data_IF_121989734448
#
_entry.id   IF_121989734448
#
_cell.length_a   1.000
_cell.length_b   1.000
_cell.length_c   1.000
_cell.angle_alpha   90.00
_cell.angle_beta   90.00
_cell.angle_gamma   90.00
#
_symmetry.space_group_name_H-M   'P 1'
#
loop_
_entity.id
_entity.type
_entity.pdbx_description
1 polymer ?
#
# COMPACT_ATOMS: atom_id res chain seq x y z
N UNK A 1 -8.60 -20.68 -3.82
CA UNK A 1 -7.39 -19.87 -4.60
C UNK A 1 -6.48 -21.33 -5.13
N UNK A 2 -6.09 -20.78 -6.50
CA UNK A 2 -5.94 -21.64 -7.13
C UNK A 2 -4.51 -22.48 -6.44
N UNK A 3 -4.19 -23.35 -6.85
CA UNK A 3 -3.17 -24.00 -6.76
C UNK A 3 -1.88 -23.56 -6.73
N UNK A 4 -0.81 -23.19 -5.84
CA UNK A 4 0.33 -22.37 -6.30
C UNK A 4 1.08 -23.49 -7.85
N UNK A 5 1.48 -22.40 -8.47
CA UNK A 5 2.19 -22.84 -10.05
C UNK A 5 3.76 -23.48 -9.76
N UNK A 6 4.01 -24.20 -10.47
CA UNK A 6 5.43 -24.25 -10.64
C UNK A 6 5.94 -23.54 -11.16
N UNK A 7 7.06 -22.97 -11.04
CA UNK A 7 8.00 -21.91 -11.61
C UNK A 7 8.63 -22.55 -12.64
N UNK A 8 8.31 -22.29 -13.82
CA UNK A 8 9.55 -22.56 -15.12
C UNK A 8 11.25 -21.56 -14.49
N UNK A 9 11.99 -22.32 -14.49
CA UNK A 9 13.04 -21.78 -14.24
C UNK A 9 14.50 -21.91 -15.40
N UNK A 10 14.93 -20.98 -15.85
CA UNK A 10 15.52 -20.64 -17.11
C UNK A 10 16.34 -19.68 -17.29
N UNK A 11 17.76 -19.77 -18.17
CA UNK A 11 18.28 -18.46 -18.11
C UNK A 11 17.46 -17.54 -19.37
N UNK A 12 17.03 -17.54 -20.07
CA UNK A 12 16.43 -16.88 -21.29
C UNK A 12 14.48 -17.11 -21.05
N UNK A 13 13.82 -16.23 -21.38
CA UNK A 13 12.22 -16.27 -21.36
C UNK A 13 12.17 -17.90 -22.14
N UNK A 14 10.97 -18.51 -21.39
CA UNK A 14 10.11 -19.81 -22.11
C UNK A 14 9.85 -19.12 -23.33
N UNK A 15 10.04 -20.57 -24.04
CA UNK A 15 8.92 -20.34 -25.26
C UNK A 15 8.43 -21.71 -25.78
N UNK A 16 6.89 -21.71 -25.89
CA UNK A 16 5.85 -20.70 -25.84
C UNK A 16 5.88 -19.81 -24.87
N UNK A 17 5.50 -18.50 -24.56
CA UNK A 17 5.15 -18.00 -23.58
C UNK A 17 4.22 -18.41 -22.57
N UNK A 18 4.53 -18.93 -21.80
CA UNK A 18 4.07 -19.34 -20.71
C UNK A 18 2.19 -18.76 -20.08
N UNK A 19 1.91 -17.19 -20.58
CA UNK A 19 1.16 -16.63 -20.46
C UNK A 19 -0.03 -16.71 -21.65
N UNK A 20 0.55 -17.36 -22.70
CA UNK A 20 -0.74 -17.56 -23.31
C UNK A 20 -1.04 -18.38 -23.30
N UNK A 21 -2.59 -18.17 -23.64
CA UNK A 21 -3.94 -19.34 -22.99
C UNK A 21 -4.26 -19.55 -21.95
N UNK A 22 -3.56 -18.47 -20.98
CA UNK A 22 -4.26 -18.44 -19.52
C UNK A 22 -5.93 -18.48 -19.03
N UNK A 23 -6.26 -19.57 -19.02
CA UNK A 23 -7.68 -19.22 -18.34
C UNK A 23 -7.81 -18.10 -17.37
N UNK A 24 -8.72 -17.54 -17.95
CA UNK A 24 -9.12 -16.08 -17.15
C UNK A 24 -10.53 -16.54 -15.66
N UNK A 25 -10.67 -15.79 -14.61
CA UNK A 25 -10.88 -16.10 -14.07
C UNK A 25 -11.08 -14.95 -12.03
N UNK A 26 -12.05 -14.35 -11.82
CA UNK A 26 -11.88 -13.87 -10.53
C UNK A 26 -11.00 -14.21 -9.56
N UNK A 27 -10.94 -15.35 -9.09
CA UNK A 27 -11.03 -16.25 -8.16
C UNK A 27 -9.87 -17.12 -8.31
N UNK A 28 -10.09 -17.59 -9.54
CA UNK A 28 -9.39 -19.45 -10.38
C UNK A 28 -8.69 -18.96 -11.35
N UNK A 29 -7.98 -18.05 -11.71
CA UNK A 29 -7.18 -17.94 -12.81
C UNK A 29 -6.36 -18.49 -13.12
N UNK A 30 -5.68 -18.42 -14.22
CA UNK A 30 -4.73 -19.57 -14.20
C UNK A 30 -3.31 -18.86 -14.15
N UNK A 31 -2.44 -19.29 -13.51
CA UNK A 31 -0.89 -18.78 -13.06
C UNK A 31 0.08 -19.33 -14.14
N UNK A 32 0.94 -18.32 -14.45
CA UNK A 32 2.27 -18.92 -14.80
C UNK A 32 3.20 -17.59 -14.23
N UNK A 33 5.13 -18.42 -13.82
CA UNK A 33 5.64 -18.02 -13.51
C UNK A 33 7.16 -18.50 -13.38
N UNK A 34 7.68 -17.61 -14.25
CA UNK A 34 9.27 -17.57 -14.42
C UNK A 34 9.97 -16.98 -13.90
N UNK A 35 11.27 -18.14 -13.11
CA UNK A 35 12.40 -17.48 -12.13
C UNK A 35 11.96 -16.73 -11.37
N UNK A 36 10.53 -16.97 -10.59
CA UNK A 36 9.94 -16.14 -9.46
C UNK A 36 8.97 -17.58 -8.86
N UNK A 37 8.90 -17.51 -7.36
CA UNK A 37 8.24 -18.65 -6.47
C UNK A 37 7.48 -17.84 -5.13
N UNK A 38 5.96 -18.11 -5.59
CA UNK A 38 4.64 -17.35 -4.35
C UNK A 38 5.22 -18.41 -3.38
N UNK A 39 5.62 -17.15 -2.78
CA UNK A 39 6.49 -17.72 -1.14
C UNK A 39 4.86 -18.13 -0.44
N UNK A 40 3.99 -17.27 -0.17
CA UNK A 40 2.55 -16.80 0.97
C UNK A 40 1.72 -16.28 0.02
N UNK A 41 0.44 -16.48 0.31
CA UNK A 41 -0.98 -15.55 0.17
C UNK A 41 -1.22 -15.27 1.80
N UNK A 42 -1.55 -13.66 2.04
CA UNK A 42 -1.75 -13.44 3.41
C UNK A 42 -3.35 -12.71 3.22
N UNK A 43 -4.28 -13.34 3.39
CA UNK A 43 -5.82 -12.38 2.89
C UNK A 43 -5.85 -11.42 3.86
N UNK A 44 -6.61 -10.23 3.66
CA UNK A 44 -6.95 -9.15 3.98
C UNK A 44 -7.90 -9.85 6.01
N UNK A 45 -7.64 -8.97 6.84
CA UNK A 45 -8.64 -9.56 7.95
C UNK A 45 -8.76 -7.78 9.08
N UNK A 46 -9.48 -8.49 9.53
CA UNK A 46 -10.30 -7.69 10.92
C UNK A 46 -10.90 -6.65 9.63
N UNK A 47 -10.23 -4.92 10.46
CA UNK A 47 -10.93 -3.77 10.22
C UNK A 47 -10.63 -3.71 8.09
N UNK A 48 -9.91 -4.20 7.61
CA UNK A 48 -9.46 -4.10 6.44
C UNK A 48 -10.60 -5.16 5.59
N UNK A 49 -10.76 -6.22 6.35
CA UNK A 49 -11.68 -7.54 5.54
C UNK A 49 -13.04 -6.61 4.86
N UNK A 50 -12.76 -6.38 3.26
CA UNK A 50 -13.40 -5.95 2.58
C UNK A 50 -13.27 -4.77 1.82
N UNK A 51 -12.32 -4.25 2.21
CA UNK A 51 -11.53 -3.07 1.55
C UNK A 51 -10.59 -3.51 0.83
N UNK A 52 -10.86 -2.62 -0.49
CA UNK A 52 -9.80 -3.07 -1.76
C UNK A 52 -8.42 -2.53 -1.16
N UNK A 53 -7.76 -3.22 -1.40
CA UNK A 53 -5.56 -3.13 -0.89
C UNK A 53 -5.07 -2.50 -2.41
N UNK A 54 -4.24 -1.56 -2.19
CA UNK A 54 -3.68 -0.82 -3.26
C UNK A 54 -2.39 -1.23 -3.20
N UNK A 55 -1.00 -0.44 -2.86
CA UNK A 55 -0.19 -0.41 -2.90
C UNK A 55 0.50 -0.75 -1.73
N UNK A 56 2.10 -0.87 -2.37
CA UNK A 56 2.91 -1.82 -1.33
C UNK A 56 4.40 -0.65 -1.00
N UNK A 57 4.47 -0.57 0.39
CA UNK A 57 6.26 0.02 0.29
C UNK A 57 6.61 -0.85 1.91
N UNK A 58 8.04 -0.55 1.66
CA UNK A 58 9.12 -1.73 2.15
C UNK A 58 10.23 -0.78 2.77
N UNK A 59 10.46 -1.54 4.09
CA UNK A 59 10.80 -0.75 5.29
C UNK A 59 11.60 -2.06 5.83
N UNK A 60 12.95 -2.48 5.49
CA UNK A 60 13.23 -3.37 6.36
C UNK A 60 13.03 -4.71 6.24
N UNK A 61 12.07 -5.21 7.04
CA UNK A 61 11.28 -6.43 7.62
C UNK A 61 9.52 -6.29 7.17
N UNK A 62 9.45 -5.25 7.19
CA UNK A 62 8.26 -4.41 6.97
C UNK A 62 7.37 -4.67 5.92
N UNK A 63 6.85 -4.62 5.52
CA UNK A 63 5.72 -4.45 4.22
C UNK A 63 4.41 -3.55 5.01
N UNK A 64 4.21 -2.29 4.35
CA UNK A 64 3.24 -1.59 4.61
C UNK A 64 2.28 -1.45 3.21
N UNK A 65 1.06 -2.05 3.58
CA UNK A 65 -0.12 -2.34 2.70
C UNK A 65 -0.90 -1.11 2.53
N UNK A 66 -1.23 -0.15 1.53
CA UNK A 66 -2.42 0.90 1.70
C UNK A 66 -3.23 0.08 1.15
N UNK A 67 -4.46 0.76 1.74
CA UNK A 67 -5.62 0.18 1.49
C UNK A 67 -7.06 1.26 1.64
N UNK A 68 -8.27 0.63 0.86
CA UNK A 68 -9.25 2.23 0.96
C UNK A 68 -9.64 2.71 2.37
N UNK A 69 -9.51 2.05 3.42
CA UNK A 69 -9.49 2.28 4.92
C UNK A 69 -8.66 2.66 5.74
N UNK A 70 -7.57 2.77 5.03
CA UNK A 70 -6.19 2.91 5.76
C UNK A 70 -5.10 2.48 5.19
N UNK A 71 -4.12 1.74 6.47
CA UNK A 71 -2.72 0.73 6.06
C UNK A 71 -2.60 -0.31 6.90
N UNK A 72 -2.25 -0.88 6.07
CA UNK A 72 -1.84 -2.47 7.05
C UNK A 72 -0.44 -2.37 7.24
N UNK A 73 0.40 -2.82 8.39
CA UNK A 73 1.88 -3.04 8.58
C UNK A 73 1.93 -4.36 8.59
N UNK A 74 2.77 -5.22 8.11
CA UNK A 74 3.02 -6.44 8.02
C UNK A 74 4.75 -6.91 8.60
N UNK A 75 4.70 -7.62 9.42
CA UNK A 75 6.20 -8.27 9.27
C UNK A 75 6.36 -9.00 8.27
N UNK A 76 7.15 -9.29 7.52
CA UNK A 76 7.96 -10.52 6.48
C UNK A 76 9.04 -11.04 6.79
N UNK A 77 9.79 -11.29 8.14
CA UNK A 77 10.87 -11.36 8.62
C UNK A 77 11.03 -12.89 8.15
N UNK A 78 9.97 -13.72 8.09
CA UNK A 78 9.27 -14.80 7.44
C UNK A 78 8.22 -14.92 6.24
N UNK A 79 8.92 -14.57 5.07
CA UNK A 79 8.19 -14.32 4.34
C UNK A 79 7.20 -14.99 3.23
N UNK A 80 7.62 -16.74 4.32
CA UNK A 80 6.11 -17.69 3.73
C UNK A 80 5.52 -17.56 5.36
N UNK A 81 5.50 -16.41 5.88
CA UNK A 81 4.00 -16.57 7.25
C UNK A 81 4.50 -15.30 7.65
N UNK A 82 4.31 -13.87 6.59
CA UNK A 82 3.55 -12.50 6.95
C UNK A 82 3.11 -12.29 8.00
N UNK A 83 3.04 -11.70 9.58
CA UNK A 83 2.25 -11.54 10.21
C UNK A 83 1.85 -9.79 10.24
N UNK A 84 0.39 -9.67 10.70
CA UNK A 84 0.14 -8.45 10.49
C UNK A 84 0.41 -7.63 11.99
N UNK A 85 0.91 -6.64 11.87
CA UNK A 85 1.44 -6.27 13.24
C UNK A 85 0.59 -5.23 13.60
N UNK A 86 -0.39 -4.45 12.80
CA UNK A 86 -0.75 -2.97 12.66
C UNK A 86 -2.11 -3.17 11.63
N UNK A 87 -3.10 -2.21 12.14
CA UNK A 87 -3.94 -1.55 11.32
C UNK A 87 -3.94 -0.35 11.37
N UNK A 88 -3.46 0.52 10.74
CA UNK A 88 -4.14 1.66 10.48
C UNK A 88 -5.59 2.14 10.08
N UNK A 89 -6.57 2.93 10.58
CA UNK A 89 -7.76 3.28 10.12
C UNK A 89 -7.57 5.02 9.74
N UNK A 90 -7.72 5.27 8.41
CA UNK A 90 -7.59 6.57 7.60
C UNK A 90 -8.42 6.81 6.35
N UNK A 91 -9.27 6.75 6.06
CA UNK A 91 -10.09 6.56 5.04
C UNK A 91 -10.04 7.40 3.88
N UNK A 92 -9.31 7.25 2.41
CA UNK A 92 -8.96 8.55 1.47
C UNK A 92 -8.70 7.60 0.07
N UNK A 93 -9.56 6.76 -0.62
CA UNK A 93 -9.24 5.96 -1.70
C UNK A 93 -7.97 5.55 -1.75
N UNK A 94 -7.08 5.48 -2.80
CA UNK A 94 -6.33 4.06 -2.55
C UNK A 94 -5.51 4.04 -1.50
N UNK A 95 -4.93 5.25 -1.00
CA UNK A 95 -4.02 5.35 -0.11
C UNK A 95 -2.24 4.68 -0.51
N UNK A 96 -1.99 4.87 -1.48
CA UNK A 96 -0.76 4.89 -2.43
C UNK A 96 0.28 5.32 -1.14
N UNK A 97 1.20 4.22 -0.97
CA UNK A 97 2.22 4.41 0.56
C UNK A 97 3.73 4.26 -0.33
N UNK A 98 4.33 5.44 0.39
CA UNK A 98 5.78 5.40 0.93
C UNK A 98 6.35 5.54 1.62
N UNK A 99 7.48 5.24 1.95
CA UNK A 99 8.58 5.46 3.47
C UNK A 99 9.73 5.86 2.97
N UNK A 100 9.77 6.64 3.82
CA UNK A 100 11.83 7.42 3.83
C UNK A 100 12.00 7.46 5.73
N UNK A 101 12.50 6.59 5.53
CA UNK A 101 13.27 6.64 7.31
C UNK A 101 12.02 6.04 8.11
N UNK A 102 11.61 7.36 9.11
CA UNK A 102 10.21 6.47 9.96
C UNK A 102 8.83 7.29 9.41
N UNK A 103 9.27 8.01 8.74
CA UNK A 103 7.68 8.36 7.95
C UNK A 103 7.38 7.42 6.73
N UNK A 104 6.35 7.77 6.86
CA UNK A 104 5.36 7.09 6.13
C UNK A 104 4.53 8.35 5.36
N UNK A 105 4.30 8.32 3.70
CA UNK A 105 3.35 9.23 3.10
C UNK A 105 2.56 8.28 2.66
N UNK A 106 1.10 8.96 2.56
CA UNK A 106 0.11 8.20 2.01
C UNK A 106 -0.77 8.91 1.43
N UNK A 107 -0.98 8.93 -0.35
CA UNK A 107 -1.92 9.54 -1.25
C UNK A 107 -2.98 9.48 -0.56
N UNK A 108 -3.79 10.48 -0.79
CA UNK A 108 -5.77 11.23 -0.14
C UNK A 108 -6.05 11.62 -1.60
N UNK A 109 -6.77 11.62 -2.08
CA UNK A 109 -7.58 12.40 -3.45
C UNK A 109 -9.27 12.39 -3.60
N UNK A 110 -9.74 11.23 -2.67
CA UNK A 110 -11.59 11.16 -2.16
C UNK A 110 -11.93 12.28 -1.83
N UNK A 111 -12.82 12.67 -2.09
CA UNK A 111 -13.53 14.33 -2.10
C UNK A 111 -14.22 14.38 -0.42
N UNK A 112 -14.45 12.94 0.28
CA UNK A 112 -14.83 12.95 1.39
C UNK A 112 -14.16 12.75 2.43
N UNK A 113 -12.57 12.58 2.25
CA UNK A 113 -11.46 12.26 3.25
C UNK A 113 -11.38 13.72 4.15
N UNK A 114 -10.65 12.78 5.54
CA UNK A 114 -10.93 14.13 6.49
C UNK A 114 -9.50 14.21 7.15
N UNK A 115 -9.45 15.29 7.98
CA UNK A 115 -7.56 15.01 8.37
C UNK A 115 -7.68 14.86 9.64
N UNK A 116 -8.57 14.60 10.13
CA UNK A 116 -9.07 13.50 11.52
C UNK A 116 -9.51 11.63 11.06
N UNK A 117 -9.11 11.57 9.88
CA UNK A 117 -9.26 10.18 9.37
C UNK A 117 -10.79 9.23 9.85
N UNK A 118 -11.56 10.22 10.49
CA UNK A 118 -12.79 9.69 10.88
C UNK A 118 -13.59 9.44 9.11
N UNK A 119 -14.88 8.32 9.59
CA UNK A 119 -15.57 7.30 8.80
C UNK A 119 -16.50 8.42 7.83
N UNK A 120 -16.99 8.93 8.69
CA UNK A 120 -18.48 10.15 8.57
C UNK A 120 -18.17 11.21 6.89
N UNK A 121 -17.40 10.97 6.48
CA UNK A 121 -16.98 12.16 5.60
C UNK A 121 -16.91 13.51 5.34
N UNK A 122 -17.06 14.56 4.63
CA UNK A 122 -17.27 15.30 4.28
C UNK A 122 -18.24 16.04 3.59
N UNK A 123 -19.83 16.54 4.07
CA UNK A 123 -20.74 16.57 2.91
C UNK A 123 -20.64 17.77 2.56
N UNK A 124 -20.25 18.85 3.45
CA UNK A 124 -20.19 20.43 3.34
C UNK A 124 -18.90 20.98 2.16
N UNK A 125 -19.45 21.57 1.00
CA UNK A 125 -18.59 21.79 -0.07
C UNK A 125 -16.98 22.56 0.38
N UNK A 126 -17.24 22.77 1.28
CA UNK A 126 -16.33 23.90 1.56
C UNK A 126 -16.57 23.48 3.29
N UNK A 127 -15.19 22.56 3.33
CA UNK A 127 -14.89 22.26 5.02
C UNK A 127 -12.96 22.28 5.33
N UNK A 128 -13.14 22.76 6.59
CA UNK A 128 -11.61 22.52 7.13
C UNK A 128 -10.96 21.34 7.40
N UNK A 129 -12.65 20.12 7.40
CA UNK A 129 -12.06 18.63 7.50
C UNK A 129 -11.39 17.86 6.61
N UNK A 130 -12.08 18.76 5.46
CA UNK A 130 -11.45 17.64 4.15
C UNK A 130 -9.81 17.88 3.86
N UNK A 131 -9.54 17.05 3.38
CA UNK A 131 -8.32 16.58 2.96
C UNK A 131 -8.00 15.95 1.67
N UNK A 132 -7.30 16.67 0.91
CA UNK A 132 -7.10 16.30 -0.17
C UNK A 132 -5.34 16.41 -0.56
N UNK A 133 -4.43 15.29 -0.67
CA UNK A 133 -3.02 15.30 -0.86
C UNK A 133 -2.24 14.30 -0.34
N UNK A 134 -1.20 15.13 0.86
CA UNK A 134 -0.08 13.90 1.54
C UNK A 134 -1.19 13.62 2.61
N UNK A 135 -1.00 12.81 3.50
CA UNK A 135 -0.84 12.33 4.66
C UNK A 135 0.00 12.18 5.28
N UNK A 136 1.41 12.35 6.37
CA UNK A 136 2.92 11.82 6.84
C UNK A 136 2.15 10.96 7.79
N UNK A 137 2.80 10.18 8.75
CA UNK A 137 2.60 9.58 9.78
C UNK A 137 4.07 9.15 9.89
N UNK A 138 4.00 9.17 11.28
CA UNK A 138 5.71 8.48 12.27
C UNK A 138 5.24 6.79 12.51
N UNK A 139 6.15 6.19 12.00
CA UNK A 139 5.68 5.26 11.97
C UNK A 139 7.39 4.47 12.68
N UNK A 140 7.73 4.85 12.89
CA UNK A 140 9.01 4.51 14.16
C UNK A 140 8.46 3.32 15.14
N UNK A 141 7.41 3.65 15.65
CA UNK A 141 6.67 2.65 16.72
C UNK A 141 5.37 1.96 15.59
N UNK A 142 5.72 1.03 15.35
CA UNK A 142 4.84 0.26 14.22
C UNK A 142 3.26 -0.11 14.85
N UNK A 143 3.57 -0.49 16.00
CA UNK A 143 2.00 -0.57 16.89
C UNK A 143 1.50 0.74 17.24
N UNK A 144 2.42 1.73 17.11
CA UNK A 144 1.37 2.80 17.41
C UNK A 144 1.77 4.31 16.03
N UNK A 145 0.91 4.19 15.31
CA UNK A 145 1.48 4.81 14.02
C UNK A 145 0.79 6.14 14.45
N UNK A 146 1.34 7.58 14.35
CA UNK A 146 1.01 8.44 14.81
C UNK A 146 0.79 9.54 13.40
N UNK A 147 -0.34 10.06 13.03
CA UNK A 147 -0.52 10.64 11.87
C UNK A 147 0.38 12.43 12.18
N UNK A 148 1.54 12.69 11.93
CA UNK A 148 2.06 14.11 11.72
C UNK A 148 1.51 15.23 11.21
N UNK A 149 1.08 14.94 9.82
CA UNK A 149 0.75 16.47 9.46
C UNK A 149 -0.26 15.78 8.08
N UNK A 150 -1.04 16.78 7.43
CA UNK A 150 -1.35 16.86 6.57
C UNK A 150 -1.14 17.70 5.51
N UNK A 151 -0.31 17.59 4.34
CA UNK A 151 -0.04 18.52 3.27
C UNK A 151 -1.65 18.43 1.95
N UNK A 152 -2.66 19.81 2.14
CA UNK A 152 -3.36 19.95 1.05
C UNK A 152 -2.63 20.39 0.08
N UNK A 153 -2.99 19.64 -1.21
CA UNK A 153 -3.03 19.80 -2.89
C UNK A 153 -4.27 20.29 -3.23
N UNK A 154 -4.31 21.15 -4.15
CA UNK A 154 -5.26 21.55 -5.42
C UNK A 154 -6.49 20.29 -5.70
N UNK A 155 -5.79 19.18 -5.75
CA UNK A 155 -6.56 17.85 -6.44
C UNK A 155 -6.59 16.78 -5.54
N UNK A 156 -5.55 16.85 -5.03
CA UNK A 156 -5.34 15.30 -4.29
C UNK A 156 -4.30 14.81 -4.82
N UNK A 157 -3.63 13.71 -4.30
CA UNK A 157 -2.61 13.06 -4.69
C UNK A 157 -3.25 11.47 -4.83
N UNK A 158 -3.03 10.51 -6.00
CA UNK A 158 -3.27 9.71 -6.53
C UNK A 158 -2.48 8.93 -5.84
N UNK A 159 -1.20 8.93 -6.76
CA UNK A 159 -0.30 8.28 -6.11
C UNK A 159 1.05 9.31 -6.37
N UNK A 160 2.23 9.22 -5.40
CA UNK A 160 3.29 9.89 -5.13
C UNK A 160 4.93 9.15 -5.65
N UNK A 161 5.59 9.91 -5.69
CA UNK A 161 7.10 9.28 -5.75
C UNK A 161 8.17 10.51 -4.61
N UNK A 162 8.33 9.88 -3.55
CA UNK A 162 9.23 10.01 -2.43
C UNK A 162 10.68 10.24 -3.82
N UNK A 163 11.53 11.32 -3.32
CA UNK A 163 12.37 11.72 -4.07
C UNK A 163 13.71 11.77 -2.99
N UNK A 164 15.27 11.57 -3.00
CA UNK A 164 15.48 12.08 -2.13
C UNK A 164 17.06 12.69 -2.69
N UNK A 165 17.69 13.55 -2.11
CA UNK A 165 18.72 14.28 -3.07
C UNK A 165 19.83 13.65 -2.53
N UNK A 166 21.32 13.17 -3.13
CA UNK A 166 22.37 12.66 -2.63
C UNK A 166 23.06 13.71 -1.91
N UNK A 167 23.92 13.78 -0.48
CA UNK A 167 24.02 14.58 0.40
C UNK A 167 23.36 15.59 1.08
N UNK A 168 22.08 15.19 0.84
CA UNK A 168 20.72 15.96 1.88
C UNK A 168 19.63 14.99 2.49
N UNK A 169 20.65 15.24 3.66
CA UNK A 169 20.00 14.02 4.83
C UNK A 169 18.68 14.76 5.39
N UNK A 170 18.54 15.95 5.54
CA UNK A 170 17.40 17.28 6.22
C UNK A 170 15.92 17.05 5.24
N UNK A 171 16.35 16.90 3.67
CA UNK A 171 14.81 17.04 3.09
C UNK A 171 14.79 15.78 2.43
N UNK A 172 13.19 15.91 2.17
CA UNK A 172 12.80 14.76 1.34
C UNK A 172 11.77 15.33 0.37
N UNK A 173 11.36 14.89 -1.23
CA UNK A 173 10.88 15.65 -2.16
C UNK A 173 9.14 14.74 -2.13
N UNK A 174 8.83 15.73 -2.31
CA UNK A 174 7.43 14.23 -3.06
C UNK A 174 6.89 14.94 -3.70
N UNK A 175 6.39 14.04 -5.29
CA UNK A 175 6.00 15.13 -6.80
C UNK A 175 4.95 13.48 -6.75
#
# INVERSE_FOLDING_TARGET
>A
MPPPVTPIVSATAPTPDPRVGLRPGRWDAAQAAWNMRMMSTTPPKGKTLGSTHSDLAFSGNLVIQGNYNGFDIYDISNPSKPVLMQTYLCPASQNDVSVYRNLLFMSSEATNSRSDCGFEGVPEPISKLRVRGIRVFDIGDVKHPKLVTTVQTCRGSHTHTVVTKQGDDANVFIY
#
